data_IF_408358357875
#
_entry.id   IF_408358357875
#
_cell.length_a   1.000
_cell.length_b   1.000
_cell.length_c   1.000
_cell.angle_alpha   90.00
_cell.angle_beta   90.00
_cell.angle_gamma   90.00
#
_symmetry.space_group_name_H-M   'P 1'
#
loop_
_entity.id
_entity.type
_entity.pdbx_description
1 polymer ?
#
# COMPACT_ATOMS: atom_id res chain seq x y z
N UNK A 1 19.80 -10.05 -36.05
CA UNK A 1 18.66 -9.64 -35.41
C UNK A 1 18.26 -10.33 -33.67
N UNK A 2 18.87 -11.44 -33.26
CA UNK A 2 19.08 -11.47 -31.98
C UNK A 2 18.78 -10.55 -31.04
N UNK A 3 19.42 -9.70 -30.97
CA UNK A 3 19.63 -8.81 -29.95
C UNK A 3 18.29 -7.61 -29.88
N UNK A 4 17.79 -7.28 -30.94
CA UNK A 4 16.22 -6.32 -30.66
C UNK A 4 15.74 -7.15 -29.89
N UNK A 5 15.45 -8.09 -29.86
CA UNK A 5 14.35 -9.54 -29.62
C UNK A 5 14.69 -9.11 -28.07
N UNK A 6 15.98 -9.93 -27.77
CA UNK A 6 16.61 -9.75 -26.64
C UNK A 6 16.45 -8.14 -25.51
N UNK A 7 16.40 -7.18 -26.18
CA UNK A 7 16.24 -5.65 -25.39
C UNK A 7 14.68 -5.52 -25.75
N UNK A 8 13.68 -6.28 -26.72
CA UNK A 8 12.26 -6.17 -26.13
C UNK A 8 11.87 -7.25 -24.79
N UNK A 9 12.25 -8.28 -24.95
CA UNK A 9 12.07 -9.25 -23.84
C UNK A 9 12.81 -8.21 -22.31
N UNK A 10 13.07 -8.04 -22.51
CA UNK A 10 14.31 -7.02 -20.98
C UNK A 10 13.34 -6.16 -20.58
N UNK A 11 12.79 -5.09 -21.31
CA UNK A 11 11.98 -4.10 -21.13
C UNK A 11 10.28 -4.56 -20.89
N UNK A 12 9.93 -5.35 -21.38
CA UNK A 12 8.93 -6.26 -20.39
C UNK A 12 8.92 -7.31 -19.61
N UNK A 13 10.16 -7.40 -19.12
CA UNK A 13 10.50 -7.69 -17.89
C UNK A 13 10.79 -6.58 -17.04
N UNK A 14 11.33 -5.71 -17.06
CA UNK A 14 11.43 -4.23 -16.38
C UNK A 14 9.96 -3.71 -16.32
N UNK A 15 8.93 -3.69 -16.66
CA UNK A 15 7.69 -3.01 -16.87
C UNK A 15 7.12 -3.55 -15.89
N UNK A 16 6.99 -5.19 -15.82
CA UNK A 16 6.23 -6.53 -14.58
C UNK A 16 7.36 -6.17 -14.07
N UNK A 17 8.49 -5.92 -13.37
CA UNK A 17 9.02 -5.62 -12.20
C UNK A 17 8.66 -4.09 -11.20
N UNK A 18 8.77 -3.29 -12.09
CA UNK A 18 8.01 -1.87 -11.77
C UNK A 18 6.52 -2.05 -11.27
N UNK A 19 5.72 -2.90 -12.22
CA UNK A 19 4.12 -2.78 -11.84
C UNK A 19 4.58 -3.64 -10.47
N UNK A 20 5.18 -4.95 -10.39
CA UNK A 20 4.51 -5.46 -9.53
C UNK A 20 5.45 -5.02 -7.75
N UNK A 21 6.49 -3.95 -8.26
CA UNK A 21 6.81 -3.52 -7.17
C UNK A 21 6.03 -2.07 -7.01
N UNK A 22 5.27 -1.15 -7.73
CA UNK A 22 4.27 -0.36 -7.16
C UNK A 22 2.83 -0.85 -6.63
N UNK A 23 2.58 -2.02 -6.88
CA UNK A 23 1.37 -2.50 -6.52
C UNK A 23 1.72 -3.44 -4.55
N UNK A 24 2.96 -4.35 -4.76
CA UNK A 24 3.20 -4.41 -3.84
C UNK A 24 3.51 -3.12 -2.50
N UNK A 25 4.34 -2.09 -3.12
CA UNK A 25 4.81 -1.29 -2.24
C UNK A 25 3.24 -0.16 -1.44
N UNK A 26 2.72 -0.27 -2.78
CA UNK A 26 1.38 0.73 -2.14
C UNK A 26 0.27 -0.46 -1.37
N UNK A 27 -0.02 -1.74 -1.41
CA UNK A 27 -0.27 -2.32 -0.48
C UNK A 27 0.63 -2.47 1.07
N UNK A 28 1.90 -2.53 0.90
CA UNK A 28 3.04 -2.88 2.04
C UNK A 28 2.35 -0.99 2.65
N UNK A 29 2.54 -0.37 2.38
CA UNK A 29 2.14 1.36 2.45
C UNK A 29 1.27 1.44 3.23
N UNK A 30 -0.37 1.28 2.68
CA UNK A 30 -1.43 1.28 3.26
C UNK A 30 -1.71 0.44 4.35
N UNK A 31 -1.18 -0.59 4.51
CA UNK A 31 -1.02 -1.73 5.28
C UNK A 31 -0.54 -0.90 6.91
N UNK A 32 1.04 -0.10 6.88
CA UNK A 32 1.79 0.08 7.47
C UNK A 32 0.53 1.86 7.75
N UNK A 33 0.30 2.74 6.96
CA UNK A 33 -0.53 3.39 7.43
C UNK A 33 -1.54 3.27 8.39
N UNK A 34 -2.57 2.31 8.00
CA UNK A 34 -3.57 1.67 9.23
C UNK A 34 -3.05 1.37 10.61
N UNK A 35 -1.94 0.93 10.45
CA UNK A 35 -1.70 -0.14 11.71
C UNK A 35 -0.97 1.50 12.67
N UNK A 36 -0.51 1.99 11.70
CA UNK A 36 0.21 3.43 12.52
C UNK A 36 -1.49 4.77 12.83
N UNK A 37 -2.22 4.64 12.13
CA UNK A 37 -3.57 5.21 12.69
C UNK A 37 -4.10 4.33 13.73
N UNK A 38 -4.21 3.25 14.16
CA UNK A 38 -4.70 2.13 15.28
C UNK A 38 -3.66 2.67 16.47
N UNK A 39 -2.40 2.45 16.28
CA UNK A 39 -1.31 2.71 17.06
C UNK A 39 -1.76 4.32 17.80
N UNK A 40 -2.04 4.89 16.98
CA UNK A 40 -2.20 6.66 17.40
C UNK A 40 -3.31 6.67 18.09
N UNK A 41 -4.69 6.05 17.86
CA UNK A 41 -6.13 5.55 18.40
C UNK A 41 -5.45 5.30 19.58
N UNK A 42 -4.97 4.22 19.68
CA UNK A 42 -4.89 3.40 20.62
C UNK A 42 -4.03 4.21 22.09
N UNK A 43 -2.90 5.39 21.48
CA UNK A 43 -2.36 5.86 22.20
C UNK A 43 -2.97 7.50 22.91
N UNK A 44 -4.16 7.61 22.14
CA UNK A 44 -4.76 9.13 22.52
C UNK A 44 -6.05 8.48 22.89
N UNK A 45 -6.93 7.25 23.09
CA UNK A 45 -8.09 7.15 23.78
C UNK A 45 -8.21 6.75 25.01
N UNK A 46 -8.72 6.73 25.89
CA UNK A 46 -9.23 6.71 27.05
C UNK A 46 -9.34 4.82 27.08
N UNK A 47 -10.17 4.54 26.26
CA UNK A 47 -11.16 3.40 26.08
C UNK A 47 -10.23 3.08 24.15
N UNK A 48 -9.75 1.57 24.09
CA UNK A 48 -9.12 1.10 22.92
C UNK A 48 -10.22 0.16 22.78
N UNK A 49 -10.85 0.04 21.89
CA UNK A 49 -11.35 -1.07 20.70
C UNK A 49 -10.38 -1.47 19.46
N UNK A 50 -9.97 -2.48 19.34
CA UNK A 50 -9.24 -2.68 18.09
C UNK A 50 -9.27 -2.71 16.90
N UNK A 51 -10.89 -3.12 16.93
CA UNK A 51 -11.80 -3.49 16.03
C UNK A 51 -12.32 -2.20 15.07
N UNK A 52 -12.66 -1.84 16.30
CA UNK A 52 -13.41 -0.18 16.05
C UNK A 52 -12.13 0.82 15.08
N UNK A 53 -11.26 0.69 16.02
CA UNK A 53 -10.17 1.81 15.82
C UNK A 53 -9.52 1.31 14.69
N UNK A 54 -9.20 -0.29 13.60
CA UNK A 54 -9.10 -0.76 12.63
C UNK A 54 -9.94 0.26 10.98
N UNK A 55 -11.44 -0.60 11.88
CA UNK A 55 -12.54 -0.21 10.78
C UNK A 55 -12.13 1.51 10.53
N UNK A 56 -12.39 2.42 11.72
CA UNK A 56 -12.20 3.97 11.67
C UNK A 56 -10.93 4.41 10.74
N UNK A 57 -9.82 3.39 10.83
CA UNK A 57 -8.73 4.23 10.44
C UNK A 57 -8.88 3.99 8.57
N UNK A 58 -9.19 2.38 8.49
CA UNK A 58 -9.59 1.59 6.97
C UNK A 58 -10.14 2.82 6.42
N UNK A 59 -11.84 3.36 6.79
CA UNK A 59 -12.32 4.32 6.60
C UNK A 59 -11.84 6.06 6.41
N UNK A 60 -10.97 6.11 7.12
CA UNK A 60 -10.00 7.38 7.25
C UNK A 60 -9.33 7.27 5.75
N UNK A 61 -8.24 6.46 5.34
CA UNK A 61 -7.65 6.41 4.71
C UNK A 61 -8.03 6.42 3.02
N UNK A 62 -9.07 5.35 3.05
CA UNK A 62 -10.33 5.26 1.80
C UNK A 62 -10.48 6.73 1.58
N UNK A 63 -11.44 7.40 2.45
CA UNK A 63 -11.63 8.71 1.79
C UNK A 63 -10.74 9.76 1.43
N UNK A 64 -9.54 9.71 2.32
CA UNK A 64 -8.05 10.63 1.64
C UNK A 64 -7.61 10.25 0.28
N UNK A 65 -8.25 9.02 -0.14
CA UNK A 65 -7.45 7.99 -1.63
C UNK A 65 -8.85 8.59 -2.49
N UNK A 66 -9.89 9.31 -2.20
CA UNK A 66 -10.74 9.31 -3.06
C UNK A 66 -11.09 10.78 -3.45
N UNK A 67 -10.41 11.72 -2.53
CA UNK A 67 -10.71 12.98 -2.67
C UNK A 67 -9.00 13.24 -3.21
#
# INVERSE_FOLDING_TARGET
>A
MKNKIFTVILLLVTIIIIYFQRTNFSEYTLKKTISSCVIAQKRTSISFDIEKAKKSCEEKIRKQRED
#
